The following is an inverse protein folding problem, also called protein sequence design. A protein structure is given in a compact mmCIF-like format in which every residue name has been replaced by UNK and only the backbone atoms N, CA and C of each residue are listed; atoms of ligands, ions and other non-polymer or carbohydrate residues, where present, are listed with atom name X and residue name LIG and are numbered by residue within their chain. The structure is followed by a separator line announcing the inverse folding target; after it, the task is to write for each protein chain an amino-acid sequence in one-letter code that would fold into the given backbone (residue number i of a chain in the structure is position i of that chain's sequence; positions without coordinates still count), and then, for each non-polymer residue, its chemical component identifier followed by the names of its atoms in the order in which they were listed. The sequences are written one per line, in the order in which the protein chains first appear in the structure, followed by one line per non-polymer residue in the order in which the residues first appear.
data_IF_273287558071
#
_entry.id   IF_273287558071
#
_cell.length_a   1.000
_cell.length_b   1.000
_cell.length_c   1.000
_cell.angle_alpha   90.00
_cell.angle_beta   90.00
_cell.angle_gamma   90.00
#
_symmetry.space_group_name_H-M   'P 1'
#
loop_
_entity.id
_entity.type
_entity.pdbx_description
1 polymer ?
#
# COMPACT_ATOMS: atom_id res chain seq x y z
N UNK A 1 -2.37 12.62 15.79
CA UNK A 1 -2.81 11.05 15.33
C UNK A 1 -4.11 10.71 15.09
N UNK A 2 -5.48 11.63 15.57
CA UNK A 2 -6.46 11.30 15.21
C UNK A 2 -7.01 10.75 13.76
N UNK A 3 -6.57 12.13 13.42
CA UNK A 3 -6.57 12.79 11.58
C UNK A 3 -6.11 11.84 10.81
N UNK A 4 -4.63 11.46 11.34
CA UNK A 4 -3.53 10.58 10.46
C UNK A 4 -4.01 8.99 10.40
N UNK A 5 -4.65 8.37 11.77
CA UNK A 5 -5.62 7.49 11.52
C UNK A 5 -6.91 7.07 10.85
N UNK A 6 -7.76 8.40 10.51
CA UNK A 6 -8.61 9.02 10.29
C UNK A 6 -8.10 8.48 8.54
N UNK A 7 -7.15 9.11 8.32
CA UNK A 7 -6.98 9.09 6.40
C UNK A 7 -5.88 7.95 6.77
N UNK A 8 -5.37 6.86 7.35
CA UNK A 8 -5.26 5.83 7.44
C UNK A 8 -6.33 4.62 6.88
N UNK A 9 -7.18 4.82 7.76
CA UNK A 9 -8.85 4.09 7.31
C UNK A 9 -9.49 4.58 6.42
N UNK A 10 -9.37 5.63 5.46
CA UNK A 10 -9.63 6.32 4.46
C UNK A 10 -8.74 5.26 3.44
N UNK A 11 -7.15 5.42 3.45
CA UNK A 11 -6.67 4.66 2.41
C UNK A 11 -7.34 2.89 2.33
N UNK A 12 -7.39 2.58 3.56
CA UNK A 12 -7.81 1.01 3.53
C UNK A 12 -8.89 0.65 3.41
N UNK A 13 -9.72 1.66 3.31
CA UNK A 13 -11.04 1.04 2.74
C UNK A 13 -11.25 1.31 1.03
N UNK A 14 -10.54 2.68 1.03
CA UNK A 14 -10.13 2.64 -0.75
C UNK A 14 -9.46 1.64 -1.56
N UNK A 15 -8.50 0.67 -0.81
CA UNK A 15 -7.66 -0.48 -1.25
C UNK A 15 -8.51 -1.53 -1.03
N UNK A 16 -9.40 -1.48 0.20
CA UNK A 16 -10.47 -2.71 0.24
C UNK A 16 -11.10 -2.52 -1.63
N UNK A 17 -11.20 -1.28 -1.24
CA UNK A 17 -13.09 -1.05 -2.58
C UNK A 17 -12.33 -1.39 -3.91
N UNK A 18 -10.86 -1.22 -4.06
CA UNK A 18 -9.93 -1.16 -5.51
C UNK A 18 -9.90 -3.28 -5.66
N UNK A 19 -10.00 -3.78 -4.46
CA UNK A 19 -9.60 -5.58 -4.51
C UNK A 19 -11.50 -5.63 -4.78
N UNK A 20 -12.10 -5.39 -4.43
CA UNK A 20 -13.36 -5.58 -4.97
C UNK A 20 -13.80 -4.94 -6.34
N UNK A 21 -13.25 -4.21 -6.75
CA UNK A 21 -13.52 -3.89 -8.22
C UNK A 21 -13.00 -4.89 -8.98
N UNK A 22 -11.43 -5.16 -8.57
CA UNK A 22 -10.87 -6.17 -9.59
C UNK A 22 -11.44 -7.34 -9.39
N UNK A 23 -12.28 -7.84 -8.31
CA UNK A 23 -13.03 -9.21 -8.12
C UNK A 23 -14.36 -8.94 -9.18
N UNK A 24 -14.41 -7.79 -9.68
CA UNK A 24 -15.69 -7.16 -10.25
C UNK A 24 -15.76 -7.18 -11.84
N UNK A 25 -14.39 -6.90 -12.17
CA UNK A 25 -13.56 -7.16 -13.57
C UNK A 25 -13.48 -8.77 -14.16
N UNK A 26 -13.01 -9.65 -13.03
CA UNK A 26 -12.91 -10.56 -13.57
C UNK A 26 -14.17 -11.48 -13.75
N UNK A 27 -15.55 -10.72 -13.27
CA UNK A 27 -16.16 -11.14 -13.17
C UNK A 27 -16.87 -11.24 -14.82
N UNK A 28 -16.75 -9.79 -15.10
CA UNK A 28 -17.51 -9.87 -15.89
C UNK A 28 -16.78 -9.77 -17.57
N UNK A 29 -14.97 -10.08 -17.39
CA UNK A 29 -14.45 -10.30 -18.41
C UNK A 29 -14.60 -11.79 -18.90
N UNK A 30 -15.22 -12.75 -17.89
CA UNK A 30 -15.65 -14.08 -18.00
C UNK A 30 -16.93 -14.06 -18.88
N UNK A 31 -18.02 -13.02 -18.09
CA UNK A 31 -19.27 -13.41 -18.64
C UNK A 31 -19.22 -12.40 -20.33
N UNK A 32 -18.23 -11.38 -20.82
CA UNK A 32 -17.93 -10.86 -22.51
C UNK A 32 -17.37 -12.04 -22.94
N UNK A 33 -16.56 -12.93 -22.61
CA UNK A 33 -15.67 -13.95 -22.84
C UNK A 33 -16.73 -15.69 -23.36
N UNK A 34 -17.90 -15.59 -22.86
CA UNK A 34 -18.93 -16.76 -22.47
C UNK A 34 -20.08 -16.47 -23.63
N UNK A 35 -20.10 -14.92 -24.03
CA UNK A 35 -20.91 -14.74 -25.36
C UNK A 35 -19.86 -14.53 -26.47
N UNK A 36 -20.35 -15.01 -28.21
CA UNK A 36 -19.78 -14.21 -29.20
C UNK A 36 -19.84 -12.68 -29.51
N UNK A 37 -21.26 -12.36 -29.01
CA UNK A 37 -21.63 -11.41 -29.18
C UNK A 37 -22.28 -10.99 -27.87
N UNK A 38 -21.26 -10.16 -26.74
CA UNK A 38 -21.73 -9.67 -25.78
C UNK A 38 -22.25 -8.63 -25.37
N UNK A 39 -23.54 -8.75 -24.84
CA UNK A 39 -24.26 -7.56 -24.43
C UNK A 39 -23.53 -5.70 -24.32
N UNK A 40 -24.56 -4.94 -24.32
CA UNK A 40 -23.74 -3.95 -24.31
C UNK A 40 -23.59 -3.00 -22.85
N UNK A 41 -24.57 -3.54 -22.56
CA UNK A 41 -24.75 -3.47 -20.86
C UNK A 41 -23.19 -3.87 -19.73
N UNK A 42 -22.96 -5.32 -20.22
CA UNK A 42 -21.94 -5.87 -19.62
C UNK A 42 -20.81 -4.94 -19.92
N UNK A 43 -20.72 -4.22 -21.64
CA UNK A 43 -19.24 -3.75 -22.02
C UNK A 43 -19.12 -2.09 -21.04
N UNK A 44 -20.70 -1.68 -20.72
CA UNK A 44 -20.67 -0.68 -20.09
C UNK A 44 -20.31 -0.62 -18.58
N UNK A 45 -20.96 -2.17 -17.84
CA UNK A 45 -20.47 -2.04 -16.78
C UNK A 45 -18.96 -2.44 -16.78
N UNK A 46 -17.92 -3.14 -17.43
CA UNK A 46 -16.70 -3.04 -17.16
C UNK A 46 -15.79 -1.53 -17.34
N UNK A 47 -16.63 -1.02 -18.57
CA UNK A 47 -16.15 0.46 -18.47
C UNK A 47 -16.18 1.39 -17.11
N UNK A 48 -17.24 1.03 -16.86
CA UNK A 48 -17.24 1.79 -15.05
C UNK A 48 -16.27 1.43 -14.05
N UNK A 49 -16.24 -0.22 -14.20
CA UNK A 49 -15.53 -0.49 -12.88
C UNK A 49 -14.02 0.05 -13.45
N UNK A 50 -13.69 0.00 -14.81
CA UNK A 50 -12.44 0.61 -15.18
C UNK A 50 -11.88 1.99 -14.86
N UNK A 51 -12.96 2.53 -14.86
CA UNK A 51 -12.78 4.40 -14.54
C UNK A 51 -13.12 4.43 -13.03
N UNK A 52 -14.01 3.65 -12.68
CA UNK A 52 -13.86 3.54 -10.72
C UNK A 52 -12.07 2.79 -10.42
N UNK A 53 -12.04 2.10 -11.22
CA UNK A 53 -10.24 1.30 -10.48
C UNK A 53 -9.29 2.65 -10.23
N UNK A 54 -9.10 3.03 -12.08
CA UNK A 54 -8.93 4.34 -12.35
C UNK A 54 -8.76 5.62 -11.31
N UNK A 55 -9.86 5.68 -10.69
CA UNK A 55 -10.45 7.19 -9.91
C UNK A 55 -9.91 6.65 -8.62
N UNK A 56 -10.12 5.68 -7.90
CA UNK A 56 -9.77 5.36 -6.45
C UNK A 56 -7.97 5.03 -6.36
N UNK A 57 -7.73 4.20 -7.65
CA UNK A 57 -6.38 4.34 -7.32
C UNK A 57 -5.52 5.24 -7.44
N UNK A 58 -5.64 6.80 -8.40
CA UNK A 58 -5.36 7.99 -8.08
C UNK A 58 -5.70 8.28 -6.40
N UNK A 59 -6.68 8.11 -6.32
CA UNK A 59 -7.10 8.87 -4.76
C UNK A 59 -5.96 8.10 -3.59
N UNK A 60 -5.69 6.91 -3.95
CA UNK A 60 -4.93 6.04 -2.47
C UNK A 60 -3.39 6.73 -3.20
N UNK A 61 -3.21 6.60 -4.07
CA UNK A 61 -1.63 7.00 -4.94
C UNK A 61 -1.63 8.63 -3.92
N UNK A 62 -2.36 9.51 -4.30
CA UNK A 62 -2.05 11.47 -3.61
C UNK A 62 -2.23 11.16 -2.57
N UNK A 63 -3.25 10.33 -1.89
CA UNK A 63 -2.89 10.08 0.07
C UNK A 63 -1.87 9.67 0.36
N UNK A 64 -1.19 8.27 0.16
CA UNK A 64 -0.18 8.01 0.20
C UNK A 64 1.25 9.05 0.28
N UNK A 65 1.37 10.01 -1.40
CA UNK A 65 2.23 10.67 -1.40
C UNK A 65 2.74 11.57 -0.58
N UNK A 66 1.08 12.08 -0.16
CA UNK A 66 1.02 13.34 1.22
C UNK A 66 1.33 12.76 2.47
N UNK A 67 1.44 11.77 2.35
CA UNK A 67 1.74 11.24 4.23
C UNK A 67 3.46 10.92 3.70
N UNK A 68 4.01 10.46 2.91
CA UNK A 68 5.58 10.33 2.45
C UNK A 68 5.76 11.53 2.70
N UNK A 69 5.57 12.56 1.89
CA UNK A 69 6.04 14.20 2.35
C UNK A 69 5.85 14.60 3.59
N UNK A 70 4.82 14.22 4.41
CA UNK A 70 4.70 14.06 5.53
C UNK A 70 5.88 13.55 7.04
N UNK A 71 6.36 12.33 6.06
CA UNK A 71 7.21 12.02 6.48
C UNK A 71 8.97 12.64 6.67
N UNK A 72 9.23 12.84 5.05
CA UNK A 72 10.06 13.61 4.84
C UNK A 72 10.47 14.71 5.69
N UNK A 73 9.17 15.50 5.87
CA UNK A 73 8.83 16.98 6.23
C UNK A 73 9.59 16.88 7.84
N UNK A 74 9.07 15.77 8.60
CA UNK A 74 9.46 15.49 10.09
C UNK A 74 10.54 14.60 10.38
N UNK A 75 11.66 14.42 8.91
CA UNK A 75 12.59 13.71 9.61
C UNK A 75 13.78 14.42 9.37
N UNK A 76 13.64 16.09 8.69
CA UNK A 76 14.42 16.92 7.88
C UNK A 76 14.50 17.74 9.61
N UNK A 77 13.48 17.62 10.26
CA UNK A 77 13.26 18.23 11.32
C UNK A 77 14.36 17.27 12.87
N UNK A 78 14.72 16.36 12.75
CA UNK A 78 15.73 15.09 13.56
C UNK A 78 14.72 14.58 14.64
N UNK A 79 13.37 14.99 14.54
CA UNK A 79 12.62 14.23 15.49
C UNK A 79 12.25 12.75 15.16
N UNK A 80 12.84 11.80 15.98
CA UNK A 80 12.95 10.88 15.59
C UNK A 80 11.93 10.19 17.06
N UNK A 81 10.54 10.53 16.64
CA UNK A 81 9.38 10.22 17.35
C UNK A 81 8.26 9.12 17.34
N UNK A 82 7.63 8.81 18.34
CA UNK A 82 7.29 7.37 18.15
C UNK A 82 5.80 7.93 17.19
N UNK A 83 5.46 8.89 17.09
CA UNK A 83 4.65 9.25 15.95
C UNK A 83 5.21 9.37 14.45
N UNK A 84 6.24 9.41 14.24
CA UNK A 84 7.09 9.12 13.47
C UNK A 84 7.23 8.20 12.78
N UNK A 85 7.26 7.22 13.76
CA UNK A 85 7.42 5.20 13.22
C UNK A 85 6.20 4.62 12.75
N UNK A 86 5.17 5.40 13.95
CA UNK A 86 3.91 4.91 13.41
C UNK A 86 3.51 5.17 12.14
N UNK A 87 3.76 6.42 11.62
CA UNK A 87 3.60 6.95 10.11
C UNK A 87 4.29 5.96 9.25
N UNK A 88 5.64 6.25 9.33
CA UNK A 88 6.38 5.14 8.27
C UNK A 88 6.07 3.66 8.27
N UNK A 89 5.81 3.17 9.00
CA UNK A 89 4.62 1.77 9.34
C UNK A 89 3.66 1.26 8.68
N UNK A 90 2.86 2.85 8.58
CA UNK A 90 1.39 2.67 8.36
C UNK A 90 1.70 2.65 6.75
N UNK A 91 2.49 3.95 6.56
CA UNK A 91 2.40 4.45 4.97
C UNK A 91 3.26 3.14 4.58
N UNK A 92 4.11 2.09 4.93
CA UNK A 92 4.71 1.11 4.23
C UNK A 92 3.66 -0.08 4.24
N UNK A 93 2.52 -0.22 5.12
CA UNK A 93 1.66 -0.97 4.98
C UNK A 93 0.67 -1.22 3.61
N UNK A 94 0.31 0.27 3.74
CA UNK A 94 -0.26 0.49 2.83
C UNK A 94 0.28 0.61 1.47
N UNK A 95 1.09 0.79 1.59
CA UNK A 95 1.81 0.87 0.40
C UNK A 95 2.14 -0.56 -0.62
N UNK A 96 2.43 -1.13 0.66
CA UNK A 96 2.60 -2.79 -0.14
C UNK A 96 1.59 -3.43 -0.48
N UNK A 97 0.12 -3.22 0.03
CA UNK A 97 -1.20 -4.01 0.05
C UNK A 97 -1.63 -2.78 -1.30
N UNK A 98 -1.35 -1.53 -1.48
CA UNK A 98 -2.01 -0.90 -2.71
C UNK A 98 -1.44 -1.69 -3.63
N UNK A 99 -0.01 -1.97 -3.55
CA UNK A 99 0.76 -2.58 -5.10
C UNK A 99 0.63 -3.82 -4.85
N UNK A 100 -0.26 -4.84 -4.49
CA UNK A 100 -0.69 -6.26 -4.38
C UNK A 100 -2.06 -5.94 -5.33
N UNK A 101 -2.75 -5.32 -4.65
CA UNK A 101 -3.82 -5.28 -5.63
C UNK A 101 -3.84 -4.44 -7.00
N UNK A 102 -3.05 -3.65 -7.02
CA UNK A 102 -2.94 -3.06 -8.51
C UNK A 102 -2.09 -4.05 -9.34
N UNK A 103 -0.76 -5.00 -8.85
CA UNK A 103 -0.09 -6.03 -9.58
C UNK A 103 -1.49 -6.81 -10.19
N UNK A 104 -2.28 -7.22 -9.45
CA UNK A 104 -3.39 -8.41 -9.34
C UNK A 104 -4.52 -7.54 -10.61
N UNK A 105 -4.67 -6.74 -10.68
CA UNK A 105 -5.58 -6.22 -11.63
C UNK A 105 -4.53 -6.43 -13.04
N UNK A 106 -2.95 -5.81 -12.90
CA UNK A 106 -2.20 -5.63 -14.49
C UNK A 106 -2.77 -7.12 -14.52
N UNK A 107 -2.28 -8.31 -13.41
CA UNK A 107 -2.38 -9.76 -13.71
C UNK A 107 -3.59 -10.01 -14.67
N UNK A 108 -5.16 -9.91 -14.10
CA UNK A 108 -5.85 -9.52 -14.60
C UNK A 108 -6.27 -9.19 -16.11
N UNK A 109 -6.02 -8.14 -16.34
CA UNK A 109 -5.80 -7.57 -17.43
C UNK A 109 -4.91 -8.47 -18.80
N UNK A 110 -3.57 -8.66 -17.92
CA UNK A 110 -2.52 -9.47 -18.74
C UNK A 110 -3.72 -11.06 -19.85
N UNK A 111 -4.02 -11.56 -18.19
CA UNK A 111 -4.88 -12.89 -18.50
C UNK A 111 -6.21 -12.72 -19.29
N UNK A 112 -7.00 -11.61 -19.89
CA UNK A 112 -8.04 -11.45 -20.44
C UNK A 112 -7.77 -10.76 -22.06
N UNK A 113 -6.40 -10.12 -21.86
CA UNK A 113 -6.05 -9.96 -23.49
C UNK A 113 -5.23 -11.17 -24.11
N UNK A 114 -4.67 -12.47 -23.35
CA UNK A 114 -4.19 -13.57 -23.68
C UNK A 114 -6.04 -14.03 -24.46
N UNK A 115 -6.63 -14.24 -23.53
CA UNK A 115 -7.98 -15.26 -23.85
C UNK A 115 -8.61 -14.38 -25.49
N UNK A 116 -8.63 -12.94 -25.20
CA UNK A 116 -8.99 -12.20 -26.24
C UNK A 116 -8.34 -12.62 -27.37
N UNK A 117 -6.86 -12.77 -27.45
CA UNK A 117 -6.15 -13.02 -28.51
C UNK A 117 -6.70 -14.52 -29.17
N UNK A 118 -6.17 -15.80 -28.08
CA UNK A 118 -6.83 -17.33 -27.90
C UNK A 118 -8.06 -17.03 -28.80
N UNK A 119 -9.09 -16.40 -28.69
CA UNK A 119 -10.35 -16.70 -29.48
C UNK A 119 -10.29 -16.18 -30.97
N UNK A 120 -9.89 -14.59 -30.87
CA UNK A 120 -9.08 -14.26 -32.32
C UNK A 120 -8.57 -15.18 -33.17
N UNK A 121 -7.71 -16.04 -32.97
CA UNK A 121 -6.87 -16.94 -33.67
C UNK A 121 -7.98 -18.30 -33.80
N UNK A 122 -8.83 -18.41 -32.55
CA UNK A 122 -9.82 -19.87 -33.43
C UNK A 122 -10.60 -19.23 -34.60
N UNK A 123 -11.15 -17.43 -34.21
CA UNK A 123 -11.88 -17.14 -35.16
C UNK A 123 -10.96 -17.25 -36.58
N UNK A 124 -10.11 -16.56 -36.96
CA UNK A 124 -9.45 -17.02 -38.03
C UNK A 124 -8.97 -18.18 -38.58
N UNK A 125 -9.15 -19.77 -37.46
CA UNK A 125 -9.40 -21.04 -38.14
C UNK A 125 -10.29 -21.16 -38.54
N UNK A 126 -11.44 -20.94 -38.41
CA UNK A 126 -12.97 -21.02 -38.70
C UNK A 126 -13.04 -20.23 -39.93
N UNK A 127 -12.39 -19.19 -40.36
CA UNK A 127 -12.22 -18.30 -42.04
C UNK A 127 -11.26 -19.38 -42.46
N UNK A 128 -10.89 -20.47 -42.26
CA UNK A 128 -9.49 -21.25 -43.15
C UNK A 128 -8.28 -20.72 -43.32
N UNK A 129 -7.90 -19.17 -42.38
CA UNK A 129 -6.47 -18.71 -42.00
C UNK A 129 -5.88 -19.40 -40.82
N UNK A 130 -4.63 -20.20 -40.88
CA UNK A 130 -4.04 -20.23 -40.23
C UNK A 130 -2.64 -19.10 -39.81
N UNK A 131 -2.76 -18.91 -38.65
CA UNK A 131 -2.19 -17.96 -38.14
C UNK A 131 -1.21 -18.41 -36.80
N UNK A 132 0.13 -17.88 -37.35
CA UNK A 132 0.67 -18.58 -35.84
C UNK A 132 0.81 -17.66 -35.07
N UNK A 133 1.24 -17.72 -33.57
CA UNK A 133 1.15 -17.00 -32.20
C UNK A 133 2.19 -15.62 -32.64
N UNK A 134 3.14 -15.55 -33.29
CA UNK A 134 4.04 -14.22 -33.55
C UNK A 134 3.13 -13.51 -34.82
N UNK A 135 2.25 -13.98 -35.96
CA UNK A 135 1.73 -13.43 -36.61
C UNK A 135 0.58 -12.53 -36.13
N UNK A 136 0.38 -13.43 -35.77
CA UNK A 136 -0.77 -12.57 -34.67
C UNK A 136 -0.93 -11.77 -33.85
N UNK A 137 0.54 -12.03 -33.25
CA UNK A 137 0.78 -10.52 -32.40
C UNK A 137 1.23 -9.68 -33.13
N UNK A 138 1.86 -9.83 -34.59
CA UNK A 138 2.15 -8.80 -35.31
C UNK A 138 1.20 -7.89 -35.84
N UNK A 139 0.35 -8.57 -35.84
CA UNK A 139 -1.11 -8.69 -36.28
C UNK A 139 -2.00 -7.17 -35.39
N UNK A 140 -2.14 -8.07 -34.42
CA UNK A 140 -2.34 -6.96 -33.19
C UNK A 140 -1.80 -5.37 -32.84
N UNK A 141 0.10 -5.46 -32.91
CA UNK A 141 0.55 -4.77 -32.77
C UNK A 141 0.49 -3.52 -34.19
N UNK A 142 -0.07 -3.95 -34.93
CA UNK A 142 -0.18 -3.08 -36.23
C UNK A 142 -1.56 -2.02 -35.63
N UNK A 143 -2.54 -2.24 -34.75
CA UNK A 143 -3.48 -2.09 -34.52
C UNK A 143 -4.55 -1.84 -35.70
N UNK A 144 -4.41 -2.04 -36.75
CA UNK A 144 -5.37 -2.15 -38.05
C UNK A 144 -6.03 -3.13 -38.06
N UNK A 145 -7.78 -3.30 -38.16
CA UNK A 145 -8.47 -4.21 -38.24
C UNK A 145 -8.78 -5.10 -39.60
N UNK A 146 -8.05 -4.29 -40.69
CA UNK A 146 -8.22 -4.50 -42.17
C UNK A 146 -7.12 -5.70 -42.09
N UNK A 147 -6.15 -5.68 -41.67
CA UNK A 147 -5.06 -6.94 -41.49
C UNK A 147 -6.27 -8.54 -41.12
N UNK A 148 -6.68 -8.42 -40.21
CA UNK A 148 -7.65 -9.98 -40.27
C UNK A 148 -8.63 -10.12 -41.18
N UNK A 149 -8.96 -9.05 -42.63
CA UNK A 149 -9.98 -8.96 -42.82
C UNK A 149 -9.46 -9.30 -44.92
N UNK A 150 -8.24 -8.84 -44.86
CA UNK A 150 -8.08 -8.75 -46.50
C UNK A 150 -7.43 -10.10 -47.24
N UNK A 151 -7.09 -10.88 -46.40
CA UNK A 151 -7.59 -12.32 -47.39
C UNK A 151 -8.57 -13.61 -46.66
N UNK A 152 -9.71 -12.80 -46.34
CA UNK A 152 -11.01 -13.73 -45.91
C UNK A 152 -12.13 -13.43 -47.05
N UNK A 153 -12.15 -14.23 -47.93
CA UNK A 153 -13.20 -14.58 -48.81
C UNK A 153 -14.75 -14.31 -47.70
N UNK A 154 -15.91 -13.84 -47.70
CA UNK A 154 -16.90 -13.11 -47.24
C UNK A 154 -18.02 -13.99 -47.90
N UNK A 155 -17.49 -15.50 -48.20
CA UNK A 155 -18.85 -16.34 -48.85
C UNK A 155 -19.46 -17.22 -48.37
N UNK A 156 -19.62 -16.85 -46.76
CA UNK A 156 -20.51 -17.58 -46.04
C UNK A 156 -21.09 -16.85 -44.84
N UNK A 157 -22.35 -17.14 -44.16
CA UNK A 157 -22.48 -16.55 -42.91
C UNK A 157 -21.75 -16.73 -41.26
N UNK A 158 -21.11 -18.14 -41.56
CA UNK A 158 -20.19 -18.47 -40.53
C UNK A 158 -19.06 -17.36 -40.90
N UNK A 159 -18.32 -16.93 -42.10
CA UNK A 159 -17.29 -16.18 -42.05
C UNK A 159 -17.49 -15.02 -41.53
N UNK A 160 -18.54 -14.38 -41.68
CA UNK A 160 -19.66 -12.93 -40.96
C UNK A 160 -19.27 -12.72 -39.96
N UNK A 161 -19.87 -13.77 -39.12
CA UNK A 161 -19.94 -13.86 -38.12
C UNK A 161 -18.48 -14.00 -37.21
N UNK A 162 -17.50 -14.54 -38.04
CA UNK A 162 -15.99 -14.86 -37.25
C UNK A 162 -15.20 -14.12 -36.97
N UNK A 163 -15.69 -12.68 -38.01
CA UNK A 163 -15.00 -11.41 -38.63
C UNK A 163 -15.45 -10.39 -37.36
N UNK A 164 -16.83 -10.61 -37.41
CA UNK A 164 -17.50 -9.81 -36.14
C UNK A 164 -17.07 -10.01 -35.03
N UNK A 165 -16.96 -11.42 -34.49
CA UNK A 165 -16.06 -11.69 -33.43
C UNK A 165 -14.99 -10.99 -32.80
N UNK A 166 -13.86 -11.33 -34.08
CA UNK A 166 -12.52 -11.15 -34.06
C UNK A 166 -12.55 -9.20 -33.68
N UNK A 167 -13.31 -8.98 -34.62
CA UNK A 167 -13.82 -6.98 -34.34
C UNK A 167 -13.56 -6.69 -32.96
N UNK A 168 -14.59 -7.20 -32.19
CA UNK A 168 -15.24 -7.06 -31.30
C UNK A 168 -14.03 -7.40 -29.85
N UNK A 169 -13.17 -8.46 -30.13
CA UNK A 169 -12.52 -9.08 -29.50
C UNK A 169 -11.09 -8.44 -29.41
N UNK A 170 -10.74 -7.74 -30.87
CA UNK A 170 -9.71 -6.38 -31.24
C UNK A 170 -10.16 -5.70 -30.31
N UNK A 171 -11.47 -4.84 -30.47
CA UNK A 171 -11.24 -3.96 -29.88
C UNK A 171 -11.75 -3.60 -28.26
N UNK A 172 -12.21 -4.80 -27.55
CA UNK A 172 -11.50 -5.03 -26.08
C UNK A 172 -9.99 -4.98 -25.81
N UNK A 173 -9.46 -5.60 -26.40
CA UNK A 173 -7.70 -5.51 -26.45
C UNK A 173 -7.49 -3.83 -26.62
N UNK A 174 -7.64 -3.36 -27.33
CA UNK A 174 -7.44 -2.11 -27.44
C UNK A 174 -7.70 -1.24 -26.28
N UNK A 175 -8.76 -1.36 -25.93
CA UNK A 175 -9.75 -0.76 -24.80
C UNK A 175 -8.65 -1.27 -23.40
N UNK A 176 -8.12 -2.50 -23.25
CA UNK A 176 -7.17 -3.08 -22.30
C UNK A 176 -5.98 -2.55 -22.13
N UNK A 177 -5.63 -2.01 -23.70
CA UNK A 177 -4.48 -1.80 -23.49
C UNK A 177 -3.84 -0.35 -23.18
N UNK A 178 -5.35 0.25 -23.82
CA UNK A 178 -5.46 1.63 -23.35
C UNK A 178 -5.43 2.25 -21.77
N UNK A 179 -6.04 1.07 -20.79
CA UNK A 179 -6.26 1.18 -19.55
C UNK A 179 -4.76 0.54 -18.41
N UNK A 180 -4.33 0.00 -19.47
CA UNK A 180 -2.68 -0.35 -18.98
C UNK A 180 -1.90 0.36 -19.02
N UNK A 181 -1.90 1.42 -20.21
CA UNK A 181 -1.05 2.07 -20.33
C UNK A 181 -1.51 3.64 -19.43
N UNK A 182 -2.72 3.84 -19.27
CA UNK A 182 -3.20 5.05 -18.26
C UNK A 182 -2.86 4.59 -16.60
N UNK A 183 -2.47 3.45 -16.53
CA UNK A 183 -2.00 3.08 -15.11
C UNK A 183 -0.55 3.04 -15.06
N UNK A 184 0.02 2.99 -16.14
CA UNK A 184 1.65 2.67 -16.01
C UNK A 184 2.33 3.56 -15.75
N UNK A 185 2.03 4.73 -15.28
CA UNK A 185 2.85 6.03 -14.76
C UNK A 185 2.45 5.58 -13.25
N UNK A 186 1.20 4.72 -12.95
CA UNK A 186 1.16 4.73 -11.41
C UNK A 186 1.78 3.48 -10.85
N UNK A 187 2.21 2.77 -11.82
CA UNK A 187 3.22 1.05 -12.17
C UNK A 187 4.42 1.92 -11.64
N UNK A 188 4.83 2.96 -12.18
CA UNK A 188 6.20 3.02 -12.21
C UNK A 188 6.37 4.04 -11.10
N UNK A 189 5.27 4.66 -10.53
CA UNK A 189 5.65 5.35 -9.20
C UNK A 189 5.66 4.23 -8.11
N UNK A 190 4.97 3.45 -7.96
CA UNK A 190 4.70 2.76 -7.11
C UNK A 190 5.78 1.56 -6.68
N UNK A 191 6.37 0.99 -8.38
CA UNK A 191 7.96 0.67 -8.04
C UNK A 191 8.81 1.28 -7.52
N UNK A 192 9.27 2.79 -7.42
CA UNK A 192 10.06 3.66 -6.48
C UNK A 192 9.89 3.44 -4.82
N UNK A 193 8.62 3.95 -4.97
CA UNK A 193 7.68 3.86 -3.80
C UNK A 193 7.86 2.67 -2.69
N UNK A 194 8.16 0.86 -3.53
CA UNK A 194 8.21 -0.14 -2.67
C UNK A 194 10.01 -0.43 -2.59
N UNK A 195 10.67 0.56 -3.73
CA UNK A 195 12.00 -0.04 -3.60
C UNK A 195 13.05 0.95 -2.57
N UNK A 196 12.37 2.00 -2.45
CA UNK A 196 12.78 3.06 -1.35
C UNK A 196 12.41 2.04 0.18
N UNK A 197 11.67 1.68 0.16
CA UNK A 197 11.24 1.14 1.49
C UNK A 197 11.53 -0.13 2.16
N UNK A 198 12.38 -0.62 1.30
CA UNK A 198 12.96 -2.18 1.52
C UNK A 198 14.46 -1.49 2.45
N UNK A 199 14.67 -0.34 2.89
CA UNK A 199 15.65 0.01 4.17
C UNK A 199 15.15 0.94 5.43
N UNK A 200 14.09 1.11 5.04
CA UNK A 200 13.32 1.86 6.14
C UNK A 200 12.58 0.97 7.34
N UNK A 201 11.69 0.12 6.85
CA UNK A 201 11.15 -1.20 7.84
C UNK A 201 12.42 -1.87 8.49
N UNK A 202 13.33 -1.84 7.91
CA UNK A 202 14.40 -2.68 9.16
C UNK A 202 15.35 -1.95 9.90
N UNK A 203 15.06 -0.49 9.75
CA UNK A 203 15.48 0.65 10.59
C UNK A 203 14.14 0.87 11.99
N UNK A 204 13.28 0.72 11.83
CA UNK A 204 11.85 0.58 12.37
C UNK A 204 11.75 -0.39 13.54
N UNK A 205 12.00 -2.05 13.13
CA UNK A 205 12.42 -3.06 13.70
C UNK A 205 13.26 -2.98 15.19
N UNK A 206 14.86 -2.49 14.21
CA UNK A 206 15.72 -1.59 14.78
C UNK A 206 15.58 -0.71 16.05
N UNK A 207 14.77 0.22 15.74
CA UNK A 207 14.21 1.20 16.98
C UNK A 207 13.59 0.96 17.87
N UNK A 208 12.75 -0.25 17.33
CA UNK A 208 11.45 -0.24 18.44
C UNK A 208 12.00 -1.51 19.66
N UNK A 209 12.69 -2.04 19.33
CA UNK A 209 13.96 -3.21 19.85
C UNK A 209 14.71 -1.94 21.27
N UNK A 210 15.05 -1.17 20.84
CA UNK A 210 16.13 -0.13 21.36
C UNK A 210 15.17 0.88 22.24
N UNK A 211 14.15 0.55 21.77
CA UNK A 211 13.18 1.93 22.62
C UNK A 211 12.38 1.02 23.81
N UNK A 212 12.55 -0.31 23.88
CA UNK A 212 11.86 -1.01 25.32
C UNK A 212 13.19 -0.95 25.86
N UNK A 213 14.49 -0.81 25.22
CA UNK A 213 15.93 -0.45 26.41
C UNK A 213 15.72 0.75 26.89
N UNK A 214 15.05 1.93 26.26
CA UNK A 214 15.09 2.89 26.81
C UNK A 214 14.19 3.18 27.88
N UNK A 215 12.78 2.57 27.70
CA UNK A 215 11.70 2.57 28.94
C UNK A 215 12.35 1.55 29.83
N UNK A 216 12.88 0.56 29.75
CA UNK A 216 13.76 -1.00 30.63
C UNK A 216 14.48 0.08 31.70
N UNK A 217 15.42 0.73 31.13
CA UNK A 217 16.56 1.80 31.72
C UNK A 217 15.76 3.38 32.42
N UNK A 218 14.56 3.22 32.03
CA UNK A 218 13.97 4.73 32.90
C UNK A 218 13.38 3.95 33.96
N UNK A 219 12.57 2.63 34.02
CA UNK A 219 12.34 2.26 34.84
C UNK A 219 12.97 1.91 36.14
N UNK A 220 14.59 1.58 35.61
CA UNK A 220 15.32 0.74 36.46
C UNK A 220 15.80 2.24 37.07
N UNK A 221 16.06 3.44 36.57
CA UNK A 221 16.60 4.54 37.10
C UNK A 221 15.41 4.90 37.93
N UNK A 222 13.99 5.10 37.92
CA UNK A 222 13.56 5.70 38.71
C UNK A 222 13.11 4.69 39.98
N UNK A 223 13.43 3.39 39.98
CA UNK A 223 13.75 2.81 41.20
C UNK A 223 14.89 2.98 41.84
N UNK A 224 15.55 3.16 41.00
CA UNK A 224 17.04 3.97 41.78
C UNK A 224 17.08 5.14 42.40
N UNK A 225 16.25 5.92 41.74
CA UNK A 225 15.74 7.23 42.01
C UNK A 225 15.24 7.59 43.75
N UNK A 226 13.99 6.16 43.73
CA UNK A 226 12.99 5.92 44.84
C UNK A 226 14.23 5.31 46.25
N UNK A 227 15.18 4.45 45.96
CA UNK A 227 16.08 3.97 46.74
C UNK A 227 16.79 4.93 47.13
N UNK A 228 17.06 6.07 46.91
CA UNK A 228 18.29 7.25 46.84
C UNK A 228 17.67 7.91 47.81
N UNK A 229 16.37 8.26 47.41
CA UNK A 229 14.95 9.09 48.04
C UNK A 229 15.16 8.34 49.15
N UNK A 230 15.07 7.17 49.80
CA UNK A 230 14.19 6.70 51.19
C UNK A 230 16.25 6.74 52.22
N UNK A 231 17.13 6.13 51.55
CA UNK A 231 18.50 6.10 51.88
C UNK A 231 18.89 7.73 52.05
N UNK A 232 18.36 8.87 51.86
CA UNK A 232 18.68 10.20 51.97
C UNK A 232 17.74 10.78 53.70
N UNK A 233 16.56 10.19 53.00
CA UNK A 233 15.34 10.75 54.11
C UNK A 233 16.27 9.85 55.57
N UNK A 234 16.52 8.63 55.77
CA UNK A 234 17.18 8.07 56.60
C UNK A 234 18.33 8.75 57.42
N UNK A 235 19.35 9.01 56.14
CA UNK A 235 20.22 10.07 56.72
C UNK A 235 20.41 11.09 57.32
N UNK A 236 18.92 11.98 56.52
CA UNK A 236 18.66 13.40 57.49
C UNK A 236 18.28 13.24 58.83
N UNK A 237 17.23 11.68 59.08
CA UNK A 237 16.88 11.46 60.55
C UNK A 237 17.68 11.50 61.35
N UNK A 238 18.87 10.49 60.76
CA UNK A 238 19.88 10.22 61.71
C UNK A 238 20.97 11.70 62.15
N UNK A 239 21.14 12.53 61.32
CA UNK A 239 22.04 14.12 61.43
C UNK A 239 21.28 14.51 62.44
N UNK A 240 19.77 14.91 62.59
CA UNK A 240 18.75 15.72 63.14
C UNK A 240 18.64 14.62 64.45
N UNK A 241 18.96 13.50 64.84
CA UNK A 241 18.75 12.99 66.32
C UNK A 241 20.51 13.60 66.67
N UNK A 242 21.46 13.29 65.88
CA UNK A 242 23.23 13.97 66.43
C UNK A 242 23.15 15.23 66.91
N UNK A 243 22.37 16.03 65.75
CA UNK A 243 22.05 16.87 66.18
C UNK A 243 21.77 17.65 67.62
N UNK A 244 20.11 16.80 67.86
CA UNK A 244 19.76 16.62 69.41
C UNK A 244 20.42 16.42 70.29
N UNK A 245 20.95 15.49 70.39
CA UNK A 245 21.83 14.89 71.26
C UNK A 245 23.23 16.01 71.65
N UNK A 246 23.67 16.53 70.85
CA UNK A 246 24.96 17.17 70.70
C UNK A 246 24.31 18.69 71.38
N UNK A 247 23.35 19.14 70.82
CA UNK A 247 22.91 20.30 71.88
C UNK A 247 22.25 19.66 73.14
N UNK A 248 21.84 19.23 73.32
CA UNK A 248 21.41 18.59 75.00
C UNK A 248 23.09 18.47 75.72
N UNK A 249 23.89 17.83 74.95
CA UNK A 249 24.95 17.85 75.90
C UNK A 249 25.91 19.21 76.13
N UNK A 250 25.88 19.97 75.51
CA UNK A 250 26.07 21.68 75.22
C UNK A 250 25.38 22.28 76.34
N UNK A 251 24.29 22.15 76.15
CA UNK A 251 23.13 22.81 77.39
C UNK A 251 23.47 22.34 78.54
N UNK A 252 24.07 20.69 78.63
CA UNK A 252 24.13 20.39 80.54
C UNK A 252 25.52 21.10 80.96
N UNK A 253 26.79 20.99 79.62
CA UNK A 253 27.92 21.32 80.22
C UNK A 253 28.15 22.70 80.06
N UNK A 254 27.30 23.24 79.42
CA UNK A 254 27.22 24.85 80.18
C UNK A 254 26.32 25.03 81.39
N UNK A 255 25.21 24.16 81.62
CA UNK A 255 24.28 24.33 82.82
C UNK A 255 25.23 24.07 84.27
N UNK A 256 25.72 23.43 83.95
CA UNK A 256 26.71 22.41 84.50
C UNK A 256 28.29 22.99 85.27
N UNK A 257 28.43 24.48 84.62
CA UNK A 257 29.75 25.17 84.57
C UNK A 257 29.19 27.03 84.82
N UNK A 258 28.19 27.28 84.39
CA UNK A 258 26.95 28.86 85.31
C UNK A 258 26.11 28.38 86.31
N UNK A 259 26.60 26.86 87.15
CA UNK A 259 25.82 26.53 88.39
C UNK A 259 25.02 27.90 88.70
N UNK A 260 24.04 27.36 89.03
CA UNK A 260 22.66 27.32 90.03
C UNK A 260 23.39 26.33 91.01
#
# INVERSE_FOLDING_TARGET
MDEFFEQVEEIRGCIEKLSEDVEQVKKQHSAILAAPNPDEKTKQELEDLTADIKKTANKVRSKLKAIEQSIEQEEGLNRSSADLRIRKTQHSTLSRKFVEVMTEYNATQSKYRDRCKDRIQRQLEITGRTTTNEELEDMLESGKLAIFTDDIKMDSQMTKQALNEIETRHNEIIKLETSIRELHDMFVDMAMLVESQGEMIDRIEYNVEHSVDYVERAVSDTKKAVKYQSKARRKKIMIIICCVVLGVVLASSIGGTLGL
#
